data_IF_014706937664
#
_entry.id   IF_014706937664
#
_cell.length_a   1.000
_cell.length_b   1.000
_cell.length_c   1.000
_cell.angle_alpha   90.00
_cell.angle_beta   90.00
_cell.angle_gamma   90.00
#
_symmetry.space_group_name_H-M   'P 1'
#
loop_
_entity.id
_entity.type
_entity.pdbx_description
1 polymer ?
#
# COMPACT_ATOMS: atom_id res chain seq x y z
N UNK A 1 -7.32 -12.36 10.29
CA UNK A 1 -6.43 -11.60 10.02
C UNK A 1 -6.68 -10.70 8.85
N UNK A 2 -6.27 -9.22 8.16
CA UNK A 2 -6.14 -8.98 6.95
C UNK A 2 -5.67 -9.49 5.69
N UNK A 3 -4.81 -10.25 6.01
CA UNK A 3 -4.09 -11.59 5.45
C UNK A 3 -5.03 -12.74 4.80
N UNK A 4 -6.34 -12.75 5.44
CA UNK A 4 -6.78 -13.74 5.08
C UNK A 4 -7.99 -13.15 3.98
N UNK A 5 -8.00 -11.86 4.21
CA UNK A 5 -9.29 -11.61 2.69
C UNK A 5 -8.28 -11.07 1.42
N UNK A 6 -6.79 -11.08 1.82
CA UNK A 6 -6.06 -10.84 0.52
C UNK A 6 -5.83 -12.03 -0.35
N UNK A 7 -5.50 -12.69 0.75
CA UNK A 7 -4.83 -14.22 0.25
C UNK A 7 -6.23 -15.10 -0.09
N UNK A 8 -7.51 -15.03 0.26
CA UNK A 8 -8.67 -15.49 -0.15
C UNK A 8 -9.06 -15.04 -1.44
N UNK A 9 -8.86 -13.81 -2.27
CA UNK A 9 -8.92 -12.79 -2.94
C UNK A 9 -7.63 -13.36 -4.00
N UNK A 10 -6.53 -13.66 -4.02
CA UNK A 10 -5.51 -13.83 -4.65
C UNK A 10 -6.01 -15.21 -5.10
N UNK A 11 -6.10 -16.10 -3.91
CA UNK A 11 -6.02 -17.44 -4.56
C UNK A 11 -7.48 -17.73 -5.49
N UNK A 12 -8.28 -17.14 -4.97
CA UNK A 12 -9.85 -17.03 -6.16
C UNK A 12 -9.31 -16.79 -7.46
N UNK A 13 -8.49 -15.76 -7.28
CA UNK A 13 -7.74 -15.18 -8.82
C UNK A 13 -6.61 -16.14 -9.39
N UNK A 14 -6.68 -17.38 -8.88
CA UNK A 14 -5.06 -18.23 -9.04
C UNK A 14 -4.26 -17.81 -9.67
N UNK A 15 -4.02 -16.21 -8.75
CA UNK A 15 -2.67 -15.49 -8.53
C UNK A 15 -1.44 -16.27 -7.50
N UNK A 16 -0.47 -16.19 -9.01
CA UNK A 16 0.85 -16.67 -7.29
C UNK A 16 1.43 -15.81 -6.86
N UNK A 17 1.50 -16.37 -5.33
CA UNK A 17 2.07 -14.99 -4.44
C UNK A 17 3.24 -15.79 -3.35
N UNK A 18 4.13 -15.10 -2.57
CA UNK A 18 5.01 -15.76 -1.91
C UNK A 18 4.65 -14.57 -0.41
N UNK A 19 4.16 -15.61 0.94
CA UNK A 19 4.99 -14.85 1.74
C UNK A 19 6.20 -14.88 2.71
N UNK A 20 6.75 -13.91 2.81
CA UNK A 20 8.10 -13.75 3.31
C UNK A 20 8.15 -13.30 5.14
N UNK A 21 8.03 -13.76 5.61
CA UNK A 21 8.76 -13.56 7.38
C UNK A 21 9.26 -12.94 7.75
N UNK A 22 9.86 -11.56 8.41
CA UNK A 22 11.04 -11.03 9.01
C UNK A 22 10.76 -10.71 9.74
N UNK A 23 12.03 -10.15 10.71
CA UNK A 23 12.20 -9.27 11.65
C UNK A 23 11.51 -8.40 11.65
N UNK A 24 10.62 -8.21 12.70
CA UNK A 24 9.96 -6.45 13.29
C UNK A 24 11.02 -5.75 12.12
N UNK A 25 10.09 -4.26 11.70
CA UNK A 25 10.64 -3.30 10.94
C UNK A 25 10.04 -2.33 10.79
N UNK A 26 9.46 -1.16 11.35
CA UNK A 26 8.40 -0.68 11.63
C UNK A 26 8.29 0.89 10.15
N UNK A 27 9.69 0.71 10.07
CA UNK A 27 9.75 1.77 8.67
C UNK A 27 9.63 0.84 7.32
N UNK A 28 9.24 1.17 6.11
CA UNK A 28 9.22 0.50 4.80
C UNK A 28 10.67 0.05 4.53
N UNK A 29 11.45 0.98 4.70
CA UNK A 29 13.05 0.97 4.12
C UNK A 29 13.47 -0.18 4.87
N UNK A 30 13.61 0.00 6.26
CA UNK A 30 13.52 -0.90 7.35
C UNK A 30 12.98 -2.85 7.35
N UNK A 31 11.93 -2.81 6.74
CA UNK A 31 11.31 -4.13 5.91
C UNK A 31 11.91 -4.18 5.04
N UNK A 32 12.15 -3.72 4.18
CA UNK A 32 12.91 -3.85 2.41
C UNK A 32 14.57 -4.56 3.27
N UNK A 33 14.90 -4.14 4.02
CA UNK A 33 16.29 -3.98 4.31
C UNK A 33 16.33 -6.11 5.25
N UNK A 34 15.26 -6.11 6.26
CA UNK A 34 15.23 -7.59 6.24
C UNK A 34 14.83 -8.06 5.36
N UNK A 35 13.97 -8.21 4.48
CA UNK A 35 13.44 -8.71 3.64
C UNK A 35 14.53 -9.09 2.35
N UNK A 36 15.77 -8.46 2.85
CA UNK A 36 16.78 -8.36 1.17
C UNK A 36 16.22 -7.93 0.27
N UNK A 37 14.56 -6.88 0.01
CA UNK A 37 14.49 -6.65 -0.41
C UNK A 37 15.32 -4.98 -0.93
N UNK A 38 15.61 -4.73 -2.55
CA UNK A 38 15.74 -3.32 -2.70
C UNK A 38 14.80 -2.47 -2.10
N UNK A 39 14.50 -1.35 -0.96
CA UNK A 39 13.71 -0.67 -0.96
C UNK A 39 12.76 0.30 -2.48
N UNK A 40 13.91 0.31 -3.79
CA UNK A 40 13.06 0.56 -4.70
C UNK A 40 12.10 -0.36 -4.75
N UNK A 41 12.24 -1.31 -4.65
CA UNK A 41 11.22 -2.67 -5.30
C UNK A 41 10.04 -3.34 -4.16
N UNK A 42 9.85 -2.73 -2.98
CA UNK A 42 9.18 -2.85 -1.67
C UNK A 42 8.16 -1.49 -2.35
N UNK A 43 6.65 -1.87 -2.15
CA UNK A 43 5.76 -0.56 -2.15
C UNK A 43 5.60 -0.73 -1.27
N UNK A 44 5.13 1.02 -0.43
CA UNK A 44 4.03 1.16 0.35
C UNK A 44 3.12 2.01 0.03
N UNK A 45 1.98 1.59 0.39
CA UNK A 45 0.64 2.17 0.56
C UNK A 45 0.02 3.28 1.89
N UNK A 46 0.11 4.62 1.18
CA UNK A 46 0.10 5.83 1.80
C UNK A 46 -1.44 6.24 1.64
N UNK A 47 -2.67 6.39 2.59
CA UNK A 47 -3.95 6.89 2.63
C UNK A 47 -4.03 8.15 2.40
N UNK A 48 -5.01 8.77 1.23
CA UNK A 48 -4.98 9.53 0.89
C UNK A 48 -6.11 10.10 0.65
N UNK A 49 -6.51 11.60 1.15
CA UNK A 49 -8.07 11.91 0.39
C UNK A 49 -8.14 12.59 -0.86
N UNK A 50 -8.60 12.20 -1.71
CA UNK A 50 -9.10 13.29 -3.05
C UNK A 50 -10.23 13.58 -3.02
N UNK A 51 -10.84 14.67 -3.12
CA UNK A 51 -12.12 15.94 -2.78
C UNK A 51 -13.04 15.06 -1.61
N UNK A 52 -11.61 14.40 -0.79
CA UNK A 52 -12.74 14.47 0.40
C UNK A 52 -13.22 12.53 0.79
N UNK A 53 -12.84 11.86 -0.69
CA UNK A 53 -13.09 10.53 -0.16
C UNK A 53 -11.86 9.44 -0.13
N UNK A 54 -11.42 8.45 0.50
CA UNK A 54 -10.61 7.58 0.65
C UNK A 54 -10.08 7.04 -0.56
N UNK A 55 -8.90 7.35 -0.64
CA UNK A 55 -7.95 6.65 -1.94
C UNK A 55 -6.92 6.07 -1.18
N UNK A 56 -6.07 5.43 -2.02
CA UNK A 56 -4.79 4.72 -1.88
C UNK A 56 -3.93 5.14 -2.60
N UNK A 57 -2.42 5.76 -2.54
CA UNK A 57 -1.55 6.20 -3.07
C UNK A 57 -0.73 4.83 -2.84
N UNK A 58 -0.30 4.58 -3.91
CA UNK A 58 0.78 3.43 -4.01
C UNK A 58 2.26 3.62 -4.62
N UNK A 59 3.43 3.40 -4.25
CA UNK A 59 4.72 4.09 -4.47
C UNK A 59 5.86 2.97 -3.67
N UNK A 60 7.06 3.51 -3.99
CA UNK A 60 8.15 2.54 -3.57
C UNK A 60 8.55 3.03 -2.37
N UNK A 61 8.81 2.42 -1.00
CA UNK A 61 9.03 2.64 0.08
C UNK A 61 10.00 3.74 0.14
N UNK A 62 11.11 4.34 -0.75
CA UNK A 62 12.06 5.33 -0.52
C UNK A 62 11.47 6.43 -1.63
N UNK A 63 10.17 6.81 -1.59
CA UNK A 63 9.55 7.69 -2.17
C UNK A 63 8.28 8.72 -1.56
N UNK A 64 7.91 9.86 -1.57
CA UNK A 64 7.42 10.27 -0.73
C UNK A 64 5.82 10.56 -1.74
N UNK A 65 4.93 10.81 -1.71
CA UNK A 65 3.64 11.23 -1.87
C UNK A 65 3.80 12.78 -2.35
N UNK A 66 3.63 12.68 -4.12
CA UNK A 66 3.67 14.36 -4.41
C UNK A 66 2.66 14.77 -4.66
N UNK A 67 2.02 15.65 -3.50
CA UNK A 67 0.24 16.04 -3.52
C UNK A 67 -0.04 17.09 -4.62
N UNK A 68 1.01 17.50 -5.23
CA UNK A 68 1.08 18.71 -6.71
C UNK A 68 0.49 17.65 -8.03
N UNK A 69 1.48 16.74 -8.10
CA UNK A 69 1.29 15.68 -8.76
C UNK A 69 0.05 14.65 -8.78
N UNK A 70 -0.20 14.08 -7.66
CA UNK A 70 -1.74 13.38 -7.59
C UNK A 70 -2.56 14.10 -7.77
N UNK A 71 -2.95 14.91 -7.47
CA UNK A 71 -3.96 16.05 -7.60
C UNK A 71 -4.49 16.69 -9.38
N UNK A 72 -2.72 16.54 -9.79
CA UNK A 72 -3.18 16.78 -11.15
C UNK A 72 -3.22 15.73 -11.89
N UNK A 73 -2.66 14.47 -11.83
CA UNK A 73 -3.35 13.08 -12.52
C UNK A 73 -4.65 12.79 -11.95
N UNK A 74 -5.59 12.78 -10.76
CA UNK A 74 -6.70 13.51 -10.62
C UNK A 74 -7.41 13.85 -11.48
N UNK A 75 -7.33 15.37 -11.76
CA UNK A 75 -8.10 16.27 -11.55
C UNK A 75 -8.41 17.07 -10.56
N UNK A 76 -8.46 16.36 -9.24
CA UNK A 76 -9.11 16.64 -8.14
C UNK A 76 -8.80 18.56 -7.78
N UNK A 77 -9.73 19.02 -7.31
CA UNK A 77 -9.93 20.01 -6.69
C UNK A 77 -9.05 20.46 -5.26
N UNK A 78 -8.77 19.40 -4.27
CA UNK A 78 -7.84 18.94 -3.25
C UNK A 78 -7.53 17.57 -3.25
N UNK A 79 -6.32 17.40 -2.99
CA UNK A 79 -5.86 16.14 -2.14
C UNK A 79 -4.60 16.54 -0.69
N UNK A 80 -5.09 15.27 -0.06
CA UNK A 80 -4.86 15.57 1.59
C UNK A 80 -4.13 14.14 2.01
N UNK A 81 -3.22 14.34 3.24
CA UNK A 81 -2.96 13.07 3.78
C UNK A 81 -4.13 12.48 4.46
N UNK A 82 -4.70 11.31 4.89
CA UNK A 82 -5.82 10.79 5.30
C UNK A 82 -5.19 10.66 7.26
N UNK A 83 -6.29 10.98 8.16
CA UNK A 83 -5.54 10.60 9.14
C UNK A 83 -6.22 9.48 9.92
N UNK A 84 -4.99 8.77 10.63
CA UNK A 84 -4.82 7.42 10.40
C UNK A 84 -6.26 7.07 11.18
N UNK A 85 -6.96 7.58 12.44
CA UNK A 85 -8.16 7.68 12.45
C UNK A 85 -9.39 7.65 11.49
N UNK A 86 -9.12 8.08 10.57
CA UNK A 86 -10.41 8.22 9.51
C UNK A 86 -10.54 6.83 8.46
N UNK A 87 -8.91 6.24 8.58
CA UNK A 87 -9.13 4.57 7.74
C UNK A 87 -8.75 3.43 9.15
N UNK A 88 -8.66 3.61 10.05
CA UNK A 88 -8.46 2.34 11.15
C UNK A 88 -9.15 1.41 11.09
N UNK A 89 -10.61 1.79 11.32
CA UNK A 89 -11.95 1.03 11.15
C UNK A 89 -12.27 0.21 9.56
N UNK A 90 -11.75 1.03 8.09
CA UNK A 90 -11.42 -0.38 7.45
C UNK A 90 -10.33 -1.75 7.65
N UNK A 91 -9.44 -1.03 8.26
CA UNK A 91 -8.39 -2.22 8.35
C UNK A 91 -8.36 -2.70 10.25
N UNK A 92 -9.27 -3.40 10.80
CA UNK A 92 -9.27 -3.57 11.70
C UNK A 92 -8.39 -4.30 12.45
N UNK A 93 -7.50 -5.42 11.53
CA UNK A 93 -6.58 -6.32 11.96
C UNK A 93 -5.60 -6.33 11.39
N UNK A 94 -5.00 -4.89 10.82
CA UNK A 94 -3.77 -4.47 9.87
C UNK A 94 -3.06 -3.48 11.15
N UNK A 95 -1.40 -3.86 10.88
CA UNK A 95 -1.07 -2.59 11.41
C UNK A 95 -0.75 -1.25 10.86
N UNK A 96 -0.76 -0.69 11.44
CA UNK A 96 -0.32 1.22 10.39
C UNK A 96 0.50 0.94 9.49
N UNK A 97 0.14 1.82 8.49
CA UNK A 97 1.65 1.05 7.54
C UNK A 97 1.48 -0.11 6.88
N UNK A 98 1.50 -1.05 7.09
CA UNK A 98 1.04 -2.62 6.17
C UNK A 98 0.15 -2.84 5.51
N UNK A 99 -0.93 -1.82 5.45
CA UNK A 99 -1.92 -1.98 4.48
C UNK A 99 -1.75 -2.95 3.11
N UNK A 100 -2.19 -3.70 2.68
CA UNK A 100 -1.82 -3.73 1.34
C UNK A 100 -2.52 -3.04 0.42
N UNK A 101 -1.72 -2.76 -0.88
CA UNK A 101 -2.73 -2.09 -2.05
C UNK A 101 -3.38 -2.28 -2.73
N UNK A 102 -4.51 -2.76 -1.80
CA UNK A 102 -5.45 -3.75 -2.83
C UNK A 102 -7.01 -2.47 -2.71
N UNK A 103 -7.16 -1.51 -2.85
CA UNK A 103 -8.30 -0.82 -2.50
C UNK A 103 -9.52 -1.06 -3.42
N UNK A 104 -9.47 -2.22 -3.94
CA UNK A 104 -10.50 -2.90 -4.48
C UNK A 104 -11.29 -3.67 -3.37
N UNK A 105 -10.63 -3.95 -2.26
CA UNK A 105 -10.94 -4.83 -1.67
C UNK A 105 -12.06 -3.84 -0.64
N UNK A 106 -11.87 -2.76 -0.76
CA UNK A 106 -12.35 -1.58 0.35
C UNK A 106 -13.12 -0.58 -0.60
N UNK A 107 -13.04 -0.79 -1.89
CA UNK A 107 -13.65 0.07 -2.58
C UNK A 107 -13.08 1.44 -2.24
N UNK A 108 -11.91 1.30 -2.57
CA UNK A 108 -11.34 2.60 -2.68
C UNK A 108 -10.32 3.05 -3.95
N UNK A 109 -10.41 3.95 -4.45
CA UNK A 109 -9.34 4.04 -5.72
C UNK A 109 -8.02 3.81 -5.29
N UNK A 110 -7.14 3.48 -6.76
CA UNK A 110 -5.71 3.06 -6.05
C UNK A 110 -4.56 3.76 -7.33
N UNK A 111 -3.81 4.91 -6.73
CA UNK A 111 -3.11 5.32 -7.61
C UNK A 111 -1.83 4.68 -7.24
N UNK A 112 -1.16 4.16 -8.71
CA UNK A 112 0.41 3.87 -8.68
C UNK A 112 1.18 4.09 -9.04
N UNK A 113 2.50 4.60 -8.94
CA UNK A 113 3.54 5.02 -8.75
C UNK A 113 3.88 3.91 -10.40
N UNK A 114 3.63 4.99 -11.37
CA UNK A 114 4.55 4.51 -12.89
C UNK A 114 5.97 3.60 -12.32
N UNK A 115 6.52 3.96 -11.64
CA UNK A 115 8.06 3.07 -11.52
C UNK A 115 7.68 1.58 -10.94
N UNK A 116 6.82 1.29 -10.24
CA UNK A 116 6.25 -0.16 -9.78
C UNK A 116 5.27 -1.09 -11.29
N UNK A 117 5.49 -0.03 -12.22
CA UNK A 117 4.31 -1.05 -13.24
C UNK A 117 5.61 -1.52 -14.23
N UNK A 118 7.03 -1.25 -13.80
CA UNK A 118 8.22 -1.76 -14.76
C UNK A 118 8.47 -2.46 -14.36
N UNK A 119 8.43 -3.04 -12.83
CA UNK A 119 8.68 -4.12 -12.23
C UNK A 119 8.06 -5.24 -12.63
N UNK A 120 8.63 -6.43 -12.99
CA UNK A 120 8.19 -7.81 -13.18
C UNK A 120 6.83 -8.19 -12.07
N UNK A 121 7.72 -8.04 -10.76
CA UNK A 121 6.85 -8.51 -9.46
C UNK A 121 6.56 -7.00 -8.61
N UNK A 122 5.93 -7.72 -7.09
CA UNK A 122 5.60 -6.19 -6.90
C UNK A 122 5.63 -6.84 -5.26
N UNK A 123 6.31 -6.12 -4.27
CA UNK A 123 6.58 -6.57 -3.29
C UNK A 123 5.77 -5.84 -2.18
N UNK A 124 5.09 -5.77 -1.02
CA UNK A 124 4.09 -5.03 -0.05
C UNK A 124 4.34 -5.70 1.08
N UNK A 125 3.91 -5.04 1.86
CA UNK A 125 3.67 -5.30 3.09
C UNK A 125 2.31 -5.56 3.37
N UNK A 126 1.68 -6.18 4.08
CA UNK A 126 0.36 -7.25 4.18
C UNK A 126 -0.21 -7.30 5.49
N UNK A 127 -0.49 -6.57 6.43
CA UNK A 127 -1.21 -7.21 7.51
C UNK A 127 0.03 -6.75 8.78
N UNK A 128 1.18 -7.01 8.93
CA UNK A 128 2.14 -6.83 9.68
C UNK A 128 3.42 -6.18 9.44
N UNK A 129 4.15 -5.70 9.89
CA UNK A 129 5.66 -5.13 9.84
C UNK A 129 6.59 -6.46 10.08
N UNK A 130 6.29 -7.61 10.45
CA UNK A 130 6.61 -8.54 10.36
C UNK A 130 6.24 -9.95 9.46
#
# INVERSE_FOLDING_TARGET
MPIQKLKAFLDSQKVKYLSISHSEAFTAQQVAASAHIPGKELAKTVMVKVDGKMAMAVLPASHQVDFRQLKKTTGAGNVELADEEDFKGFFPECELGAMPPFGNLYNMDVYVAERLSEDEEIAFNAGSHT
#
